data_IF_062530791618
#
_entry.id   IF_062530791618
#
_cell.length_a   1.000
_cell.length_b   1.000
_cell.length_c   1.000
_cell.angle_alpha   90.00
_cell.angle_beta   90.00
_cell.angle_gamma   90.00
#
_symmetry.space_group_name_H-M   'P 1'
#
loop_
_entity.id
_entity.type
_entity.pdbx_description
1 polymer ?
#
# COMPACT_ATOMS: atom_id res chain seq x y z
N UNK A 1 81.59 21.89 -45.10
CA UNK A 1 81.38 21.91 -43.80
C UNK A 1 80.02 21.53 -43.15
N UNK A 2 79.87 20.75 -42.51
CA UNK A 2 78.65 20.24 -41.60
C UNK A 2 77.05 20.12 -42.26
N UNK A 3 76.87 18.70 -42.78
CA UNK A 3 75.82 17.81 -41.61
C UNK A 3 74.73 18.00 -40.82
N UNK A 4 73.74 17.33 -40.87
CA UNK A 4 72.54 16.77 -39.88
C UNK A 4 71.94 18.33 -39.12
N UNK A 5 70.26 18.03 -38.97
CA UNK A 5 69.56 16.69 -38.94
C UNK A 5 68.15 17.28 -39.54
N UNK A 6 67.74 15.69 -39.90
CA UNK A 6 66.26 15.59 -39.64
C UNK A 6 65.48 15.15 -38.42
N UNK A 7 64.44 16.08 -38.13
CA UNK A 7 63.05 15.36 -37.10
C UNK A 7 62.62 16.18 -35.95
N UNK A 8 61.71 16.48 -36.38
CA UNK A 8 60.38 16.68 -34.41
C UNK A 8 58.91 17.93 -35.45
N UNK A 9 58.44 16.62 -36.08
CA UNK A 9 56.91 15.76 -35.30
C UNK A 9 56.30 16.73 -34.25
N UNK A 10 54.77 16.65 -34.78
CA UNK A 10 54.39 17.63 -34.37
C UNK A 10 53.84 16.79 -32.66
N UNK A 11 54.23 17.29 -31.32
CA UNK A 11 53.49 17.33 -29.73
C UNK A 11 52.42 17.74 -29.66
N UNK A 12 51.39 17.67 -29.57
CA UNK A 12 50.29 18.00 -28.59
C UNK A 12 49.12 17.44 -29.34
N UNK A 13 48.55 15.92 -28.92
CA UNK A 13 47.66 15.70 -29.16
C UNK A 13 47.98 14.29 -27.89
N UNK A 14 46.40 13.85 -27.06
CA UNK A 14 46.55 13.27 -26.01
C UNK A 14 46.23 14.04 -25.12
N UNK A 15 46.29 15.25 -24.33
CA UNK A 15 45.01 14.63 -23.13
C UNK A 15 44.08 13.53 -23.05
N UNK A 16 44.89 12.56 -22.86
CA UNK A 16 43.85 11.12 -22.58
C UNK A 16 43.71 11.33 -20.79
N UNK A 17 42.13 12.37 -20.81
CA UNK A 17 41.55 12.54 -19.98
C UNK A 17 41.04 10.89 -18.95
N UNK A 18 42.04 10.27 -17.85
CA UNK A 18 41.64 9.49 -16.93
C UNK A 18 39.92 9.52 -16.75
N UNK A 19 39.63 8.93 -17.63
CA UNK A 19 37.90 8.61 -16.98
C UNK A 19 38.10 7.67 -16.26
N UNK A 20 38.17 7.32 -14.91
CA UNK A 20 38.07 6.40 -14.44
C UNK A 20 36.56 5.35 -14.46
N UNK A 21 36.92 4.52 -14.51
CA UNK A 21 35.55 3.59 -15.18
C UNK A 21 35.07 3.11 -13.52
N UNK A 22 33.85 3.12 -13.27
CA UNK A 22 33.14 3.02 -12.73
C UNK A 22 33.62 1.29 -11.86
N UNK A 23 33.96 0.91 -11.06
CA UNK A 23 33.66 -0.10 -9.94
C UNK A 23 32.96 -0.95 -10.01
N UNK A 24 32.80 -2.39 -10.11
CA UNK A 24 31.74 -3.30 -10.02
C UNK A 24 30.77 -3.21 -8.61
N UNK A 25 31.86 -2.29 -7.11
CA UNK A 25 31.63 -1.85 -6.22
C UNK A 25 30.36 -0.95 -6.65
N UNK A 26 30.92 0.19 -7.44
CA UNK A 26 30.09 1.43 -7.65
C UNK A 26 28.96 1.30 -8.13
N UNK A 27 28.88 0.26 -9.02
CA UNK A 27 27.85 -0.44 -9.65
C UNK A 27 26.68 -0.56 -8.54
N UNK A 28 27.14 -1.46 -7.89
CA UNK A 28 26.13 -2.56 -7.46
C UNK A 28 25.78 -1.41 -6.13
N UNK A 29 26.24 -0.31 -5.57
CA UNK A 29 26.01 0.52 -4.65
C UNK A 29 24.39 1.42 -5.37
N UNK A 30 25.10 1.74 -6.60
CA UNK A 30 23.93 2.70 -7.74
C UNK A 30 22.55 2.17 -7.66
N UNK A 31 23.17 0.65 -8.30
CA UNK A 31 21.83 -0.53 -7.56
C UNK A 31 20.81 -0.80 -6.67
N UNK A 32 21.71 -0.86 -5.49
CA UNK A 32 21.10 -0.71 -3.96
C UNK A 32 20.61 0.55 -3.77
N UNK A 33 20.64 1.56 -4.34
CA UNK A 33 20.36 3.00 -4.22
C UNK A 33 18.84 2.94 -5.39
N UNK A 34 19.02 2.25 -6.25
CA UNK A 34 17.92 2.42 -7.10
C UNK A 34 16.80 1.47 -6.45
N UNK A 35 16.87 0.03 -5.90
CA UNK A 35 16.70 -0.50 -5.14
C UNK A 35 15.80 0.33 -4.23
N UNK A 36 16.28 0.86 -3.47
CA UNK A 36 15.66 2.18 -2.47
C UNK A 36 14.96 3.62 -2.93
N UNK A 37 15.05 3.98 -4.25
CA UNK A 37 14.62 4.44 -4.56
C UNK A 37 13.05 3.20 -5.32
N UNK A 38 12.96 2.54 -5.46
CA UNK A 38 11.38 1.65 -5.86
C UNK A 38 10.67 2.28 -4.46
N UNK A 39 12.05 1.24 -3.33
CA UNK A 39 10.45 1.57 -1.98
C UNK A 39 10.49 2.67 -1.97
N UNK A 40 10.93 3.80 -2.12
CA UNK A 40 10.06 5.27 -1.99
C UNK A 40 9.12 5.79 -2.65
N UNK A 41 9.39 4.97 -3.77
CA UNK A 41 8.02 5.05 -5.01
C UNK A 41 6.70 4.04 -4.69
N UNK A 42 7.28 3.21 -4.02
CA UNK A 42 5.66 1.99 -3.56
C UNK A 42 5.13 2.59 -2.27
N UNK A 43 5.86 3.31 -1.20
CA UNK A 43 5.50 3.92 -0.48
C UNK A 43 4.51 4.68 -0.30
N UNK A 44 5.29 5.95 -1.17
CA UNK A 44 4.25 6.79 -1.91
C UNK A 44 3.14 6.40 -2.55
N UNK A 45 2.99 5.63 -3.24
CA UNK A 45 1.42 5.10 -3.58
C UNK A 45 0.75 4.87 -2.97
N UNK A 46 0.90 4.01 -1.71
CA UNK A 46 0.81 3.76 -0.65
C UNK A 46 0.24 3.91 0.77
N UNK A 47 0.50 5.38 0.57
CA UNK A 47 -0.14 6.16 1.88
C UNK A 47 -0.21 5.90 2.87
N UNK A 48 1.08 5.30 3.50
CA UNK A 48 0.50 4.75 4.95
C UNK A 48 0.82 6.10 6.11
N UNK A 49 -0.46 6.15 6.58
CA UNK A 49 -0.94 6.94 7.94
C UNK A 49 0.56 7.36 8.61
N UNK A 50 0.61 6.21 9.74
CA UNK A 50 1.45 6.04 10.62
C UNK A 50 2.80 5.16 10.58
N UNK A 51 3.66 5.81 11.35
CA UNK A 51 5.02 5.35 11.24
C UNK A 51 5.30 3.52 11.19
N UNK A 52 4.29 3.23 11.86
CA UNK A 52 4.10 1.74 12.08
C UNK A 52 3.27 1.02 10.75
N UNK A 53 2.41 1.69 10.22
CA UNK A 53 2.03 1.38 9.18
C UNK A 53 2.52 1.46 7.65
N UNK A 54 3.83 2.40 7.65
CA UNK A 54 4.90 2.50 6.89
C UNK A 54 6.14 1.43 7.30
N UNK A 55 6.24 1.24 8.16
CA UNK A 55 7.44 0.21 8.62
C UNK A 55 6.84 -1.24 8.24
N UNK A 56 5.15 -1.49 8.45
CA UNK A 56 4.68 -2.66 7.72
C UNK A 56 4.82 -2.57 6.04
N UNK A 57 4.17 -1.66 5.69
CA UNK A 57 4.16 -1.75 4.23
C UNK A 57 5.73 -2.00 4.07
N UNK A 58 6.64 -0.91 4.28
CA UNK A 58 7.93 -1.67 4.20
C UNK A 58 8.84 -2.64 4.14
N UNK A 59 8.42 -3.56 5.29
CA UNK A 59 8.95 -4.89 5.08
C UNK A 59 8.26 -6.12 3.97
N UNK A 60 7.35 -5.71 4.04
CA UNK A 60 6.43 -6.46 2.83
C UNK A 60 6.87 -6.40 1.12
N UNK A 61 7.99 -5.27 0.90
CA UNK A 61 8.95 -5.20 -0.19
C UNK A 61 9.86 -6.10 0.05
N UNK A 62 9.91 -6.79 -0.90
CA UNK A 62 11.07 -8.18 -0.94
C UNK A 62 12.56 -7.33 -1.10
N UNK A 63 13.23 -7.70 -0.80
CA UNK A 63 14.67 -7.74 -0.48
C UNK A 63 14.89 -5.94 0.46
N UNK A 64 14.03 -5.92 1.45
CA UNK A 64 14.06 -4.54 1.59
C UNK A 64 14.06 -4.88 3.59
N UNK A 65 14.99 -4.55 4.19
CA UNK A 65 14.90 -4.44 5.63
C UNK A 65 15.03 -3.17 6.02
N UNK A 66 13.97 -2.62 7.17
CA UNK A 66 13.63 -1.16 8.20
C UNK A 66 14.29 -1.65 8.81
N UNK A 67 15.29 -0.42 9.08
CA UNK A 67 16.74 -0.64 10.50
C UNK A 67 16.21 0.78 11.19
N UNK A 68 15.46 1.55 11.15
CA UNK A 68 14.89 2.83 11.96
C UNK A 68 13.34 3.36 11.28
N UNK A 69 12.73 3.73 12.47
CA UNK A 69 11.51 4.93 12.02
C UNK A 69 11.50 5.55 12.44
N UNK A 70 11.68 7.24 12.67
CA UNK A 70 11.42 8.47 13.26
C UNK A 70 10.62 9.31 12.85
N UNK A 71 9.64 9.35 13.88
CA UNK A 71 8.13 10.28 13.53
C UNK A 71 7.20 9.32 13.61
N UNK A 72 5.71 9.53 13.89
CA UNK A 72 4.87 9.19 14.15
C UNK A 72 3.71 9.48 12.97
N UNK A 73 3.69 10.66 12.30
CA UNK A 73 2.37 10.72 11.31
C UNK A 73 3.51 10.70 10.39
N UNK A 74 2.49 10.28 8.57
CA UNK A 74 3.13 10.80 7.54
C UNK A 74 2.55 11.52 7.03
N UNK A 75 1.53 12.92 7.60
CA UNK A 75 0.49 13.43 7.08
C UNK A 75 1.09 15.03 7.63
N UNK A 76 1.76 15.12 8.71
CA UNK A 76 1.72 16.16 9.51
C UNK A 76 3.12 16.46 9.74
N UNK A 77 3.54 17.46 9.51
CA UNK A 77 5.05 18.36 9.94
C UNK A 77 6.12 17.63 8.96
N UNK A 78 6.59 17.02 9.45
CA UNK A 78 7.77 17.17 8.75
C UNK A 78 7.97 15.15 7.97
N UNK A 79 6.68 14.64 8.49
CA UNK A 79 6.23 13.32 8.07
C UNK A 79 7.15 12.14 8.74
N UNK A 80 7.19 10.70 8.64
CA UNK A 80 8.27 9.61 8.47
C UNK A 80 9.69 9.44 8.23
N UNK A 81 10.79 9.70 8.56
CA UNK A 81 12.04 8.88 8.63
C UNK A 81 11.76 7.74 8.28
N UNK A 82 12.19 6.56 7.54
CA UNK A 82 12.85 5.55 7.51
C UNK A 82 13.87 5.13 6.72
N UNK A 83 14.73 4.40 7.98
CA UNK A 83 16.42 4.06 7.20
C UNK A 83 15.86 2.46 6.53
N UNK A 84 16.09 2.01 5.48
CA UNK A 84 16.08 0.83 4.98
C UNK A 84 17.37 0.55 4.55
N UNK A 85 17.57 -0.75 4.43
CA UNK A 85 19.06 -1.60 3.83
C UNK A 85 18.72 -2.29 2.64
N UNK A 86 19.07 -2.13 1.82
CA UNK A 86 18.85 -2.77 0.48
C UNK A 86 19.64 -3.18 -0.07
N UNK A 87 20.13 -4.64 -0.90
CA UNK A 87 21.34 -5.05 -1.47
C UNK A 87 21.09 -4.43 -3.13
N UNK A 88 22.78 -4.30 -4.07
CA UNK A 88 22.42 -4.51 -5.26
C UNK A 88 23.26 -5.08 -5.81
N UNK A 89 23.11 -5.55 -7.03
CA UNK A 89 24.08 -6.51 -7.66
C UNK A 89 24.65 -5.70 -8.99
N UNK A 90 25.80 -5.69 -9.32
CA UNK A 90 26.50 -5.43 -10.61
C UNK A 90 27.88 -6.06 -11.12
N UNK A 91 27.60 -6.39 -12.53
CA UNK A 91 28.96 -6.94 -12.75
C UNK A 91 30.12 -5.49 -13.67
N UNK A 92 31.08 -5.66 -13.31
CA UNK A 92 31.66 -4.41 -14.18
C UNK A 92 31.98 -4.56 -15.48
N UNK A 93 32.82 -3.44 -16.12
CA UNK A 93 32.38 -2.77 -17.67
C UNK A 93 33.40 -3.78 -18.22
N UNK A 94 34.57 -4.65 -17.61
CA UNK A 94 35.12 -5.37 -18.32
C UNK A 94 35.42 -6.76 -18.53
N UNK A 95 35.89 -7.41 -19.70
CA UNK A 95 35.77 -9.02 -19.95
C UNK A 95 36.40 -9.42 -18.26
N UNK A 96 35.50 -10.52 -17.50
CA UNK A 96 36.51 -11.28 -16.58
C UNK A 96 36.32 -10.77 -15.56
N UNK A 97 35.28 -9.27 -15.15
CA UNK A 97 34.71 -8.96 -13.80
C UNK A 97 33.98 -9.87 -13.17
N UNK A 98 33.79 -9.59 -12.10
CA UNK A 98 33.39 -10.59 -11.13
C UNK A 98 32.63 -9.49 -10.93
N UNK A 99 31.13 -9.99 -10.04
CA UNK A 99 29.99 -9.68 -9.65
C UNK A 99 30.36 -9.33 -8.81
N UNK A 100 29.92 -8.13 -8.24
CA UNK A 100 29.52 -7.49 -7.07
C UNK A 100 28.01 -7.57 -6.38
N UNK A 101 28.18 -7.84 -5.34
CA UNK A 101 26.97 -7.46 -4.10
C UNK A 101 26.98 -6.65 -3.47
N UNK A 102 26.52 -5.86 -2.73
CA UNK A 102 26.72 -5.12 -2.12
C UNK A 102 25.14 -4.52 -1.15
N UNK A 103 25.41 -4.30 0.20
CA UNK A 103 24.06 -4.11 1.19
C UNK A 103 24.38 -2.60 1.44
N UNK A 104 23.98 -1.66 1.41
CA UNK A 104 23.41 0.04 1.49
C UNK A 104 22.25 0.30 2.01
N UNK A 105 22.72 1.00 3.10
CA UNK A 105 21.50 1.70 3.75
C UNK A 105 21.11 2.93 3.36
N UNK A 106 19.82 3.33 3.07
CA UNK A 106 19.52 4.46 2.66
C UNK A 106 18.27 5.54 3.65
N UNK A 107 18.41 6.52 3.84
CA UNK A 107 17.28 7.19 4.44
C UNK A 107 16.16 7.97 3.32
N UNK A 108 14.90 7.07 3.75
CA UNK A 108 13.57 8.11 2.72
C UNK A 108 12.92 8.39 3.82
N UNK A 109 12.12 9.49 3.22
CA UNK A 109 11.47 10.42 3.65
C UNK A 109 9.47 10.29 3.18
N UNK A 110 9.10 9.54 4.06
CA UNK A 110 7.53 9.66 3.88
C UNK A 110 6.49 11.07 4.14
N UNK A 111 6.29 12.13 3.77
CA UNK A 111 5.19 12.96 4.15
C UNK A 111 4.60 13.81 3.22
N UNK A 112 3.81 14.42 3.30
CA UNK A 112 3.14 15.36 2.27
C UNK A 112 4.18 16.57 1.57
N UNK A 113 4.87 16.70 1.90
CA UNK A 113 6.05 17.71 1.30
C UNK A 113 6.88 16.54 0.42
N UNK A 114 6.79 15.56 0.40
CA UNK A 114 7.62 13.97 -0.28
C UNK A 114 7.18 14.30 -1.90
N UNK A 115 8.62 14.43 -2.38
CA UNK A 115 8.39 14.39 -3.99
C UNK A 115 8.09 12.96 -4.24
N UNK A 116 7.43 12.79 -5.79
CA UNK A 116 7.65 11.41 -6.32
C UNK A 116 8.99 10.85 -6.87
N UNK A 117 9.56 10.06 -6.26
CA UNK A 117 11.03 9.69 -6.65
C UNK A 117 11.72 10.86 -6.36
N UNK A 118 11.79 11.24 -5.15
CA UNK A 118 12.84 11.93 -4.15
C UNK A 118 14.05 10.57 -3.96
N UNK A 119 15.34 11.48 -4.20
CA UNK A 119 16.44 10.31 -4.18
C UNK A 119 16.69 10.27 -2.81
N UNK A 120 17.02 8.79 -2.72
CA UNK A 120 17.20 8.20 -1.47
C UNK A 120 18.11 8.47 -1.36
N UNK A 121 18.47 9.02 0.52
CA UNK A 121 20.04 9.89 0.62
C UNK A 121 20.58 8.63 1.63
N UNK A 122 22.01 8.57 0.91
CA UNK A 122 22.64 7.16 1.91
C UNK A 122 23.15 7.74 2.88
N UNK A 123 23.28 6.64 4.42
CA UNK A 123 23.50 6.91 5.72
C UNK A 123 24.55 5.73 5.79
N UNK A 124 24.99 5.54 7.05
CA UNK A 124 25.30 4.97 7.72
C UNK A 124 24.45 3.53 8.29
N UNK A 125 24.63 2.28 8.60
CA UNK A 125 23.57 1.39 9.09
C UNK A 125 23.80 1.54 10.23
N UNK A 126 22.54 1.80 10.78
CA UNK A 126 22.07 1.64 11.96
C UNK A 126 22.19 0.31 12.71
N UNK A 127 23.20 0.17 14.12
CA UNK A 127 23.46 -1.20 14.64
C UNK A 127 22.09 -1.41 14.79
N UNK A 128 22.08 -2.86 14.75
CA UNK A 128 20.49 -3.82 15.30
C UNK A 128 20.40 -4.67 14.17
N UNK A 129 19.32 -5.54 14.36
CA UNK A 129 18.69 -6.23 13.83
C UNK A 129 17.54 -5.36 13.16
N UNK A 130 17.46 -5.65 11.98
CA UNK A 130 15.84 -5.33 11.45
C UNK A 130 14.76 -5.25 12.15
N UNK A 131 13.70 -4.14 11.94
CA UNK A 131 12.40 -3.72 12.48
C UNK A 131 11.46 -5.04 12.44
N UNK A 132 10.84 -5.69 13.01
CA UNK A 132 9.80 -6.53 12.73
C UNK A 132 8.50 -6.37 12.93
N UNK A 133 7.58 -6.58 12.60
CA UNK A 133 6.11 -6.01 12.82
C UNK A 133 5.08 -7.48 12.84
N UNK A 134 4.37 -7.29 13.66
CA UNK A 134 3.39 -8.59 13.90
C UNK A 134 2.14 -8.51 13.28
N UNK A 135 1.78 -9.43 12.21
CA UNK A 135 0.75 -9.60 11.18
C UNK A 135 -0.07 -8.75 11.65
N UNK A 136 -1.01 -7.70 11.23
CA UNK A 136 -2.22 -7.32 11.46
C UNK A 136 -3.27 -8.70 11.43
N UNK A 137 -4.34 -8.46 12.50
CA UNK A 137 -5.16 -9.45 12.78
C UNK A 137 -6.03 -9.38 11.61
N UNK A 138 -6.89 -10.14 11.59
CA UNK A 138 -7.53 -10.32 10.01
C UNK A 138 -8.81 -9.87 10.34
N UNK A 139 -9.72 -9.10 9.15
CA UNK A 139 -10.70 -8.38 9.75
C UNK A 139 -11.78 -10.08 9.72
N UNK A 140 -12.74 -9.14 10.80
CA UNK A 140 -13.79 -10.06 10.92
C UNK A 140 -14.72 -10.66 9.92
N UNK A 141 -15.17 -11.80 9.58
CA UNK A 141 -15.95 -12.28 8.05
C UNK A 141 -17.47 -11.49 8.45
N UNK A 142 -18.08 -11.18 7.76
CA UNK A 142 -19.04 -10.79 7.38
C UNK A 142 -19.97 -11.81 7.64
N UNK A 143 -21.26 -11.96 8.52
CA UNK A 143 -22.28 -13.17 8.29
C UNK A 143 -23.00 -13.26 7.39
N UNK A 144 -22.38 -13.23 5.91
CA UNK A 144 -23.86 -13.49 5.11
C UNK A 144 -25.08 -14.46 5.20
N UNK A 145 -24.73 -15.86 5.61
CA UNK A 145 -25.71 -16.94 5.96
C UNK A 145 -26.59 -16.81 6.90
N UNK A 146 -25.96 -16.53 8.31
CA UNK A 146 -26.93 -15.98 9.08
C UNK A 146 -27.33 -14.82 9.48
N UNK A 147 -26.80 -13.82 8.67
CA UNK A 147 -27.79 -12.28 8.33
C UNK A 147 -28.99 -13.00 7.65
N UNK A 148 -28.69 -13.77 6.38
CA UNK A 148 -29.93 -13.69 5.33
C UNK A 148 -31.10 -14.72 6.72
N UNK A 149 -30.61 -15.96 7.08
CA UNK A 149 -31.67 -16.54 7.82
C UNK A 149 -31.99 -15.79 8.82
N UNK A 150 -31.52 -14.83 9.74
CA UNK A 150 -31.99 -14.26 10.95
C UNK A 150 -32.91 -13.26 10.64
N UNK A 151 -33.10 -12.70 9.38
CA UNK A 151 -33.85 -11.31 8.48
C UNK A 151 -35.19 -11.72 8.75
N UNK A 152 -35.83 -11.07 9.00
CA UNK A 152 -37.65 -11.57 8.90
C UNK A 152 -38.05 -11.51 7.64
N UNK A 153 -38.59 -12.39 7.32
CA UNK A 153 -39.46 -12.67 6.31
C UNK A 153 -41.22 -12.42 5.73
N UNK A 154 -41.14 -11.07 5.13
CA UNK A 154 -42.46 -10.27 5.49
C UNK A 154 -43.15 -10.60 4.34
N UNK A 155 -44.98 -11.12 4.41
CA UNK A 155 -45.20 -11.35 3.30
C UNK A 155 -46.03 -10.41 2.41
N UNK A 156 -46.07 -10.77 1.32
CA UNK A 156 -47.01 -10.07 0.05
C UNK A 156 -47.84 -8.74 0.89
N UNK A 157 -48.09 -7.60 0.59
CA UNK A 157 -48.43 -6.93 1.74
C UNK A 157 -48.97 -6.46 3.01
N UNK A 158 -47.78 -7.26 3.57
CA UNK A 158 -47.48 -7.29 4.95
C UNK A 158 -46.86 -5.41 5.47
N UNK A 159 -46.52 -5.14 6.46
CA UNK A 159 -45.10 -4.00 7.32
C UNK A 159 -44.35 -4.66 7.54
N UNK A 160 -42.91 -3.77 7.35
CA UNK A 160 -41.97 -3.93 7.42
C UNK A 160 -41.70 -3.91 8.67
N UNK A 161 -41.32 -4.43 9.89
CA UNK A 161 -40.41 -3.87 11.58
C UNK A 161 -39.55 -3.77 11.52
N UNK A 162 -39.18 -2.06 11.47
CA UNK A 162 -37.41 -1.71 11.70
C UNK A 162 -37.25 -2.42 12.80
N UNK A 163 -37.75 -2.41 14.30
CA UNK A 163 -37.47 -2.91 15.23
C UNK A 163 -37.48 -4.37 15.39
N UNK A 164 -38.32 -4.55 14.99
CA UNK A 164 -37.78 -6.60 14.30
C UNK A 164 -36.10 -6.81 13.88
N UNK A 165 -36.04 -5.89 12.79
CA UNK A 165 -34.93 -5.73 12.23
C UNK A 165 -33.36 -5.67 13.14
N UNK A 166 -34.03 -4.66 13.93
CA UNK A 166 -33.01 -4.52 15.05
C UNK A 166 -32.36 -5.16 15.69
N UNK A 167 -33.86 -6.07 16.25
CA UNK A 167 -33.48 -7.03 17.25
C UNK A 167 -32.39 -8.29 16.51
N UNK A 168 -33.06 -8.74 15.53
CA UNK A 168 -32.23 -10.33 14.44
C UNK A 168 -30.84 -9.44 14.24
N UNK A 169 -30.46 -7.85 14.61
CA UNK A 169 -29.50 -7.81 13.89
C UNK A 169 -28.60 -8.13 15.37
N UNK A 170 -29.21 -7.26 16.51
CA UNK A 170 -28.33 -7.78 17.90
C UNK A 170 -28.26 -8.99 18.10
N UNK A 171 -29.04 -9.90 17.50
CA UNK A 171 -29.37 -11.47 18.14
C UNK A 171 -27.73 -12.33 17.38
N UNK A 172 -27.41 -11.42 16.34
CA UNK A 172 -26.22 -11.84 15.42
C UNK A 172 -24.51 -11.41 16.06
N UNK A 173 -24.80 -11.20 17.94
CA UNK A 173 -23.83 -10.42 17.83
C UNK A 173 -22.09 -10.21 17.44
N UNK A 174 -22.90 -9.25 16.31
CA UNK A 174 -21.78 -9.17 15.63
C UNK A 174 -20.10 -8.07 16.32
N UNK A 175 -19.19 -8.73 15.83
CA UNK A 175 -17.73 -8.27 16.20
C UNK A 175 -18.13 -6.39 16.33
N UNK A 176 -17.33 -5.64 17.05
CA UNK A 176 -17.42 -4.64 17.24
C UNK A 176 -16.78 -3.49 16.01
N UNK A 177 -15.98 -3.86 15.47
CA UNK A 177 -15.28 -3.99 14.18
C UNK A 177 -15.88 -4.39 12.76
N UNK A 178 -17.22 -4.80 12.99
CA UNK A 178 -18.71 -4.64 12.08
C UNK A 178 -19.13 -3.69 11.90
N UNK A 179 -19.19 -2.19 11.66
CA UNK A 179 -19.86 -1.27 11.36
C UNK A 179 -21.49 -1.51 10.88
N UNK A 180 -22.37 -1.61 11.79
CA UNK A 180 -24.13 -1.71 11.55
C UNK A 180 -24.76 -0.24 10.88
N UNK A 181 -25.36 0.20 10.09
CA UNK A 181 -26.25 1.05 9.62
C UNK A 181 -27.30 -0.17 9.23
N UNK A 182 -28.81 0.77 9.92
CA UNK A 182 -29.93 0.62 9.42
C UNK A 182 -30.66 1.67 8.93
N UNK A 183 -31.99 1.58 8.19
CA UNK A 183 -32.63 2.50 7.45
C UNK A 183 -33.88 2.18 6.94
N UNK A 184 -34.82 2.92 7.62
CA UNK A 184 -36.44 2.52 6.81
C UNK A 184 -36.17 3.47 5.90
N UNK A 185 -37.07 3.23 5.04
CA UNK A 185 -37.45 4.04 3.73
C UNK A 185 -38.92 3.39 2.91
N UNK A 186 -40.03 3.99 2.99
CA UNK A 186 -40.71 3.73 1.66
C UNK A 186 -41.55 2.55 2.10
N UNK A 187 -41.60 1.89 3.31
CA UNK A 187 -41.96 0.60 4.05
C UNK A 187 -41.09 -0.56 3.51
N UNK A 188 -39.25 -0.23 3.57
CA UNK A 188 -38.61 -1.19 3.24
C UNK A 188 -37.68 -0.92 4.49
N UNK A 189 -37.02 -1.91 4.79
CA UNK A 189 -35.73 -1.63 5.63
C UNK A 189 -34.46 -1.70 4.96
N UNK A 190 -33.25 -1.24 4.95
CA UNK A 190 -32.07 -1.37 4.15
C UNK A 190 -30.95 -1.70 5.82
N UNK A 191 -30.14 -2.24 5.45
CA UNK A 191 -29.12 -2.88 6.47
C UNK A 191 -28.01 -2.63 5.60
N UNK A 192 -26.44 -1.90 6.42
CA UNK A 192 -25.42 -2.46 5.73
C UNK A 192 -24.29 -3.08 7.32
N UNK A 193 -23.43 -4.04 6.95
CA UNK A 193 -22.28 -4.48 7.45
C UNK A 193 -21.49 -4.14 6.58
N UNK A 194 -20.31 -3.43 7.75
CA UNK A 194 -19.01 -3.07 6.73
C UNK A 194 -18.03 -2.86 8.32
N UNK A 195 -16.71 -3.63 7.22
CA UNK A 195 -15.53 -3.70 7.62
C UNK A 195 -14.58 -2.25 7.51
N UNK A 196 -14.33 -1.49 8.45
CA UNK A 196 -13.32 -0.76 7.63
C UNK A 196 -12.41 -1.04 7.31
N UNK A 197 -12.09 -0.63 5.61
CA UNK A 197 -11.14 -1.02 4.64
C UNK A 197 -9.85 0.17 5.11
N UNK A 198 -8.55 0.07 4.01
CA UNK A 198 -7.24 0.55 4.09
C UNK A 198 -7.45 2.32 3.43
N UNK A 199 -8.92 2.39 2.96
CA UNK A 199 -9.00 3.29 1.98
C UNK A 199 -8.43 3.33 0.28
N UNK A 200 -7.96 1.92 0.18
CA UNK A 200 -7.18 1.68 -1.27
C UNK A 200 -7.84 0.54 -2.10
N UNK A 201 -8.30 -0.73 -0.81
CA UNK A 201 -8.50 -1.98 -1.56
C UNK A 201 -10.31 -1.50 -1.48
N UNK A 202 -11.08 -2.69 -2.34
CA UNK A 202 -12.51 -2.93 -1.65
C UNK A 202 -12.53 -3.41 -0.33
N UNK A 203 -13.85 -2.63 0.30
CA UNK A 203 -14.23 -2.19 1.14
C UNK A 203 -15.32 -3.74 1.34
N UNK A 204 -14.70 -4.67 2.47
CA UNK A 204 -16.00 -5.50 3.03
C UNK A 204 -16.88 -5.51 3.32
N UNK A 205 -18.31 -5.34 2.84
CA UNK A 205 -19.42 -5.04 3.06
C UNK A 205 -20.71 -6.42 2.25
N UNK A 206 -21.69 -6.11 3.36
CA UNK A 206 -22.75 -6.90 3.00
C UNK A 206 -23.81 -6.21 3.18
N UNK A 207 -25.15 -6.19 1.90
CA UNK A 207 -26.17 -5.36 1.88
C UNK A 207 -27.39 -6.35 2.11
N UNK A 208 -28.27 -5.81 2.52
CA UNK A 208 -29.76 -6.68 3.22
C UNK A 208 -30.75 -5.27 2.86
N UNK A 209 -32.11 -6.20 2.24
CA UNK A 209 -33.31 -5.36 2.42
C UNK A 209 -34.31 -6.29 2.56
N UNK A 210 -34.80 -5.38 3.35
CA UNK A 210 -36.37 -6.15 4.04
C UNK A 210 -37.41 -5.30 3.47
N UNK A 211 -38.00 -5.88 2.69
CA UNK A 211 -39.03 -5.50 2.11
C UNK A 211 -40.85 -6.50 1.85
N UNK A 212 -42.02 -5.74 2.17
CA UNK A 212 -43.11 -6.94 1.64
C UNK A 212 -43.25 -7.92 0.77
N UNK A 213 -43.01 -8.88 0.60
CA UNK A 213 -43.11 -9.74 -0.31
C UNK A 213 -41.44 -10.99 -0.77
N UNK A 214 -39.99 -10.10 0.05
CA UNK A 214 -39.13 -10.58 -0.40
C UNK A 214 -37.84 -9.70 0.56
N UNK A 215 -36.92 -10.58 1.11
CA UNK A 215 -35.60 -9.99 1.90
C UNK A 215 -34.75 -10.42 1.16
N UNK A 216 -33.64 -9.59 0.46
CA UNK A 216 -32.43 -9.76 -0.15
C UNK A 216 -31.06 -9.13 0.62
N UNK A 217 -30.48 -10.14 0.33
CA UNK A 217 -28.91 -10.25 1.12
C UNK A 217 -27.64 -10.60 0.28
N UNK A 218 -26.84 -9.35 0.11
CA UNK A 218 -25.65 -9.47 -1.03
C UNK A 218 -24.64 -8.49 -1.07
N UNK A 219 -23.54 -8.96 -1.40
CA UNK A 219 -22.44 -8.13 -1.31
C UNK A 219 -22.33 -7.64 -2.69
N UNK A 220 -22.05 -6.13 -2.87
CA UNK A 220 -21.74 -5.37 -4.21
C UNK A 220 -20.39 -6.31 -4.42
N UNK A 221 -20.40 -5.74 -5.95
CA UNK A 221 -19.16 -6.21 -6.83
C UNK A 221 -18.06 -5.34 -6.39
N UNK A 222 -16.92 -6.45 -6.53
CA UNK A 222 -15.66 -5.70 -6.35
C UNK A 222 -15.07 -4.48 -6.39
N UNK A 223 -15.80 -3.67 -7.51
CA UNK A 223 -16.03 -2.25 -7.75
C UNK A 223 -16.25 -1.44 -7.99
N UNK A 224 -17.84 -1.73 -7.06
CA UNK A 224 -18.62 -0.73 -6.49
C UNK A 224 -18.41 -0.95 -4.94
N UNK A 225 -17.49 -1.72 -4.56
CA UNK A 225 -16.55 -1.71 -3.17
C UNK A 225 -15.67 -1.17 -2.76
N UNK A 226 -14.86 -0.46 -4.42
CA UNK A 226 -13.54 0.31 -3.99
C UNK A 226 -14.35 1.96 -3.38
N UNK A 227 -13.63 2.10 -2.26
CA UNK A 227 -13.43 3.97 -2.19
C UNK A 227 -13.71 4.64 -2.95
N UNK A 228 -14.82 5.60 -2.67
CA UNK A 228 -15.75 6.77 -2.89
C UNK A 228 -16.71 6.12 -4.28
N UNK A 229 -17.05 4.60 -4.70
CA UNK A 229 -17.95 4.12 -5.55
C UNK A 229 -19.22 3.97 -4.88
N UNK A 230 -19.49 4.01 -3.47
CA UNK A 230 -21.05 4.27 -2.69
C UNK A 230 -21.38 2.69 -2.68
N UNK A 231 -20.88 1.99 -3.10
CA UNK A 231 -21.63 0.41 -3.04
C UNK A 231 -21.67 0.22 -1.40
N UNK A 232 -20.69 0.32 -0.89
CA UNK A 232 -20.90 0.08 0.35
C UNK A 232 -21.73 1.11 1.55
N UNK A 233 -22.52 1.34 1.27
CA UNK A 233 -23.96 2.53 1.89
C UNK A 233 -25.34 1.72 2.30
N UNK A 234 -26.13 2.15 2.84
CA UNK A 234 -27.40 1.70 3.52
C UNK A 234 -28.41 2.42 2.57
N UNK A 235 -27.89 3.59 1.62
CA UNK A 235 -28.72 3.61 0.50
C UNK A 235 -28.98 2.97 -0.43
N UNK A 236 -27.52 2.40 -0.71
CA UNK A 236 -27.32 0.85 -1.86
C UNK A 236 -27.97 0.12 -1.24
N UNK A 237 -28.30 -0.36 0.20
CA UNK A 237 -29.12 -1.12 0.09
C UNK A 237 -30.69 -1.26 -0.16
N UNK A 238 -30.86 0.04 0.01
CA UNK A 238 -32.60 0.35 -0.79
C UNK A 238 -32.87 0.46 -1.58
N UNK A 239 -32.14 1.13 -2.01
CA UNK A 239 -31.95 1.83 -4.07
C UNK A 239 -30.25 1.41 -4.67
N UNK A 240 -30.28 0.03 -5.14
CA UNK A 240 -29.04 -0.27 -5.52
C UNK A 240 -28.74 -0.11 -6.97
N UNK A 241 -27.51 0.49 -6.75
CA UNK A 241 -26.65 0.97 -8.06
C UNK A 241 -27.23 -0.18 -8.99
N UNK A 242 -27.20 0.35 -10.43
CA UNK A 242 -27.00 -1.10 -11.44
C UNK A 242 -25.55 -1.44 -11.28
N UNK A 243 -25.51 -3.01 -11.89
CA UNK A 243 -23.99 -3.41 -11.51
C UNK A 243 -23.23 -2.97 -12.82
N UNK A 244 -21.73 -2.32 -12.52
CA UNK A 244 -20.98 -1.61 -13.52
C UNK A 244 -20.55 -3.13 -14.83
N UNK A 245 -20.80 -2.50 -15.95
CA UNK A 245 -20.82 -3.20 -17.42
C UNK A 245 -19.45 -3.23 -17.38
#
# INVERSE_FOLDING_TARGET
MTRRLLLLAPLLLFTAGCGAVPSSGDKAADAAREEARKVGQALYGQRPRTAEDLGRAAVRIPGVEVLRLTGTSTHDGDGVEVVVRTSGAATGGWPGSREATVRRCFTLRVSPKAEWREEPRAVDCPDGPPLTFDPLPAPPRLPYEELRAKLPQVPAGGRVDEAEVRRALAALDLPPAIRTEVKADGGRVGILLAVEGNGFDPQDCLLARVSPGGTDVWAPSAMQRMPGEGGCSVGNALDPQPPPH
#
